data_IF_193077967079
#
_entry.id   IF_193077967079
#
_cell.length_a   1.000
_cell.length_b   1.000
_cell.length_c   1.000
_cell.angle_alpha   90.00
_cell.angle_beta   90.00
_cell.angle_gamma   90.00
#
_symmetry.space_group_name_H-M   'P 1'
#
loop_
_entity.id
_entity.type
_entity.pdbx_description
1 polymer ?
#
# COMPACT_ATOMS: atom_id res chain seq x y z
N UNK A 1 4.35 1.67 -16.37
CA UNK A 1 3.04 0.86 -16.44
C UNK A 1 1.69 1.32 -16.63
N UNK A 2 1.00 0.84 -17.69
CA UNK A 2 -0.30 1.68 -17.64
C UNK A 2 -1.42 0.32 -17.08
N UNK A 3 -2.14 1.12 -16.16
CA UNK A 3 -3.21 0.80 -15.64
C UNK A 3 -4.37 -0.18 -16.76
N UNK A 4 -4.62 -0.64 -17.91
CA UNK A 4 -5.53 -1.05 -18.57
C UNK A 4 -5.80 -2.34 -18.50
N UNK A 5 -7.01 -2.31 -17.44
CA UNK A 5 -7.67 -3.98 -17.01
C UNK A 5 -7.75 -4.39 -15.79
N UNK A 6 -7.10 -3.54 -14.77
CA UNK A 6 -7.08 -3.89 -13.21
C UNK A 6 -8.28 -4.27 -12.62
N UNK A 7 -8.89 -5.32 -12.40
CA UNK A 7 -10.45 -5.47 -11.66
C UNK A 7 -10.40 -4.59 -10.59
N UNK A 8 -11.03 -4.05 -9.80
CA UNK A 8 -11.18 -2.80 -9.18
C UNK A 8 -11.69 -3.67 -7.44
N UNK A 9 -11.76 -5.32 -7.53
CA UNK A 9 -11.72 -6.36 -6.31
C UNK A 9 -10.42 -6.18 -6.23
N UNK A 10 -9.39 -6.16 -6.99
CA UNK A 10 -8.11 -6.06 -6.82
C UNK A 10 -7.25 -5.13 -6.34
N UNK A 11 -8.02 -4.03 -6.03
CA UNK A 11 -7.17 -2.67 -5.37
C UNK A 11 -7.86 -2.53 -4.00
N UNK A 12 -6.99 -1.80 -3.53
CA UNK A 12 -7.15 -1.45 -1.93
C UNK A 12 -6.27 0.41 -1.80
N UNK A 13 -7.28 1.16 -1.46
CA UNK A 13 -6.50 2.80 -1.92
C UNK A 13 -7.09 2.98 -0.30
N UNK A 14 -5.82 3.48 0.32
CA UNK A 14 -5.76 3.77 1.87
C UNK A 14 -5.37 5.44 2.05
N UNK A 15 -5.79 6.69 2.34
CA UNK A 15 -5.58 7.35 2.48
C UNK A 15 -5.27 8.12 4.04
N UNK A 16 -4.00 7.84 4.35
CA UNK A 16 -3.92 7.71 6.08
C UNK A 16 -3.68 9.66 6.65
N UNK A 17 -4.33 10.26 6.23
CA UNK A 17 -4.22 11.74 6.37
C UNK A 17 -5.91 12.01 6.56
N UNK A 18 -6.68 10.57 6.38
CA UNK A 18 -8.02 11.12 6.37
C UNK A 18 -8.19 10.48 7.83
N UNK A 19 -9.09 12.10 8.49
CA UNK A 19 -9.77 11.99 9.67
C UNK A 19 -10.24 10.90 10.12
N UNK A 20 -11.14 10.09 9.24
CA UNK A 20 -11.41 8.89 9.56
C UNK A 20 -11.10 7.54 9.73
N UNK A 21 -9.51 7.55 9.47
CA UNK A 21 -8.79 6.41 10.19
C UNK A 21 -7.97 7.20 10.92
N UNK A 22 -7.36 8.58 11.61
CA UNK A 22 -6.60 8.98 12.55
C UNK A 22 -7.35 8.38 13.93
N UNK A 23 -6.66 8.44 14.34
CA UNK A 23 -5.15 7.61 15.11
C UNK A 23 -5.69 5.99 14.37
N UNK A 24 -4.15 5.85 13.40
CA UNK A 24 -4.22 4.51 12.73
C UNK A 24 -2.75 4.20 13.41
N UNK A 25 -2.81 2.96 13.83
CA UNK A 25 -1.57 2.05 13.66
C UNK A 25 -1.09 0.96 13.01
N UNK A 26 0.42 0.50 13.10
CA UNK A 26 0.42 -0.39 12.24
C UNK A 26 -0.42 -1.47 12.07
N UNK A 27 -1.00 -2.38 13.18
CA UNK A 27 -2.27 -3.07 13.78
C UNK A 27 -3.45 -2.71 12.91
N UNK A 28 -3.96 -1.95 12.91
CA UNK A 28 -5.08 -1.12 12.66
C UNK A 28 -4.78 -1.04 10.80
N UNK A 29 -3.83 -1.07 10.58
CA UNK A 29 -3.28 -1.20 8.91
C UNK A 29 -2.92 -2.75 8.80
N UNK A 30 -2.73 -3.61 9.33
CA UNK A 30 -2.44 -4.71 9.09
C UNK A 30 -4.38 -5.25 8.78
N UNK A 31 -4.48 -5.28 9.90
CA UNK A 31 -6.02 -5.24 9.38
C UNK A 31 -6.80 -5.12 8.38
N UNK A 32 -6.92 -4.10 8.29
CA UNK A 32 -7.35 -3.54 6.63
C UNK A 32 -6.98 -4.02 5.41
N UNK A 33 -5.32 -4.29 5.81
CA UNK A 33 -4.84 -5.70 4.48
C UNK A 33 -5.29 -6.60 4.41
N UNK A 34 -5.50 -7.35 5.74
CA UNK A 34 -6.10 -8.67 6.04
C UNK A 34 -7.73 -8.91 6.07
N UNK A 35 -8.62 -7.72 6.13
CA UNK A 35 -9.29 -7.89 5.71
C UNK A 35 -10.11 -7.74 3.99
N UNK A 36 -9.31 -7.22 3.45
CA UNK A 36 -9.14 -7.24 1.95
C UNK A 36 -8.70 -8.75 1.17
N UNK A 37 -8.25 -10.09 2.13
CA UNK A 37 -7.76 -10.78 1.53
C UNK A 37 -9.06 -11.77 2.27
N UNK A 38 -9.57 -11.43 3.12
CA UNK A 38 -10.76 -12.17 3.51
C UNK A 38 -11.65 -11.67 2.91
N UNK A 39 -11.76 -10.63 2.09
CA UNK A 39 -13.18 -10.41 1.56
C UNK A 39 -13.10 -10.81 -0.24
N UNK A 40 -11.54 -11.00 -0.56
CA UNK A 40 -11.68 -11.40 -1.83
C UNK A 40 -10.20 -12.43 -1.51
N UNK A 41 -10.62 -14.05 -1.15
CA UNK A 41 -9.72 -14.82 -0.65
C UNK A 41 -8.91 -15.66 -2.09
N UNK A 42 -9.47 -15.06 -3.65
CA UNK A 42 -8.77 -15.72 -4.80
C UNK A 42 -7.57 -14.37 -5.01
N UNK A 43 -7.38 -13.47 -4.19
CA UNK A 43 -6.55 -12.82 -3.98
C UNK A 43 -5.11 -13.24 -4.12
N UNK A 44 -4.89 -14.41 -3.06
CA UNK A 44 -3.89 -15.10 -2.62
C UNK A 44 -2.87 -15.80 -3.67
N UNK A 45 -4.18 -15.89 -5.16
CA UNK A 45 -3.48 -16.28 -6.44
C UNK A 45 -3.18 -15.25 -7.32
N UNK A 46 -3.49 -14.24 -7.20
CA UNK A 46 -3.47 -13.11 -8.18
C UNK A 46 -2.48 -11.37 -7.29
N UNK A 47 -2.16 -10.70 -8.71
CA UNK A 47 -1.63 -9.69 -7.83
C UNK A 47 -2.72 -8.45 -7.38
N UNK A 48 -2.94 -8.25 -5.95
CA UNK A 48 -2.87 -7.46 -5.20
C UNK A 48 -2.27 -5.58 -6.06
N UNK A 49 -3.22 -4.93 -5.81
CA UNK A 49 -2.71 -3.66 -5.74
C UNK A 49 -3.02 -2.74 -4.54
N UNK A 50 -1.87 -2.25 -3.68
CA UNK A 50 -2.17 -1.57 -2.69
C UNK A 50 -2.06 -0.13 -2.89
N UNK A 51 -2.44 1.20 -3.22
CA UNK A 51 -2.14 1.95 -2.87
C UNK A 51 -2.24 3.25 -1.84
N UNK A 52 -1.26 2.95 -1.22
CA UNK A 52 -1.21 3.66 0.38
C UNK A 52 -0.32 5.16 0.63
N UNK A 53 -1.58 6.31 0.61
CA UNK A 53 -1.39 7.84 0.18
C UNK A 53 -0.84 7.77 2.10
N UNK A 54 0.48 8.98 2.18
CA UNK A 54 0.61 9.12 3.07
C UNK A 54 1.41 8.23 4.66
N UNK A 55 1.27 7.20 4.16
CA UNK A 55 1.49 6.55 4.68
C UNK A 55 3.09 5.91 5.82
N UNK A 56 3.62 7.59 5.72
CA UNK A 56 4.57 7.57 6.87
C UNK A 56 3.69 8.36 7.80
N UNK A 57 2.83 8.35 8.16
CA UNK A 57 1.84 9.09 9.21
C UNK A 57 1.46 7.85 9.82
N UNK A 58 1.57 6.46 9.87
CA UNK A 58 1.51 5.26 10.78
C UNK A 58 2.73 4.72 10.81
N UNK A 59 3.26 4.73 12.25
CA UNK A 59 3.72 4.52 13.26
C UNK A 59 4.08 3.06 12.92
N UNK A 60 5.53 2.86 11.85
CA UNK A 60 6.03 0.87 12.03
C UNK A 60 5.19 0.48 10.63
N UNK A 61 4.84 1.58 9.61
CA UNK A 61 3.96 0.71 8.57
C UNK A 61 5.08 -0.28 7.41
N UNK A 62 6.31 -0.35 7.94
CA UNK A 62 7.02 -0.96 7.37
C UNK A 62 6.89 -2.48 7.27
N UNK A 63 6.73 -2.40 8.89
CA UNK A 63 6.59 -4.17 8.64
C UNK A 63 5.74 -4.51 8.50
N UNK A 64 4.66 -4.02 8.00
CA UNK A 64 2.98 -4.66 7.45
C UNK A 64 3.33 -4.63 6.07
N UNK A 65 3.82 -4.15 5.29
CA UNK A 65 4.06 -4.14 3.97
C UNK A 65 5.37 -5.42 3.60
N UNK A 66 6.46 -5.44 4.48
CA UNK A 66 7.26 -6.65 4.32
C UNK A 66 6.57 -7.75 4.60
N UNK A 67 5.92 -8.69 5.72
CA UNK A 67 5.16 -9.69 5.68
C UNK A 67 4.35 -10.17 4.76
N UNK A 68 3.66 -8.65 3.82
CA UNK A 68 2.65 -9.30 2.45
C UNK A 68 3.76 -9.52 1.22
N UNK A 69 4.69 -9.55 1.18
CA UNK A 69 5.65 -10.22 0.44
C UNK A 69 5.62 -10.23 -1.37
N UNK A 70 4.35 -9.51 -1.57
CA UNK A 70 3.78 -9.93 -2.99
C UNK A 70 3.66 -8.12 -3.77
N UNK A 71 3.72 -7.50 -2.75
CA UNK A 71 3.01 -5.53 -3.30
C UNK A 71 4.01 -4.82 -3.83
N UNK A 72 3.45 -4.72 -5.09
CA UNK A 72 3.89 -3.23 -5.97
C UNK A 72 3.65 -2.27 -5.20
N UNK A 73 4.01 -1.33 -4.27
CA UNK A 73 4.08 -0.29 -3.99
C UNK A 73 3.87 0.75 -4.47
N UNK A 74 2.94 1.90 -4.31
CA UNK A 74 2.75 2.93 -5.49
C UNK A 74 2.49 4.56 -4.72
N UNK A 75 3.47 5.06 -4.18
CA UNK A 75 3.25 6.39 -3.37
C UNK A 75 3.13 7.39 -4.27
N UNK A 76 2.46 8.66 -4.07
CA UNK A 76 2.36 9.24 -5.23
C UNK A 76 3.43 10.62 -4.81
N UNK A 77 4.25 11.24 -6.17
CA UNK A 77 5.47 11.26 -6.27
C UNK A 77 5.84 12.31 -5.35
N UNK A 78 5.11 13.11 -4.70
CA UNK A 78 5.60 13.89 -3.97
C UNK A 78 6.68 13.95 -2.51
N UNK A 79 6.75 12.55 -2.19
CA UNK A 79 7.32 12.34 -0.88
C UNK A 79 8.17 11.04 -0.72
N UNK A 80 9.00 11.39 -2.20
CA UNK A 80 9.95 10.22 -2.60
C UNK A 80 11.10 10.16 -1.82
N UNK A 81 11.66 11.68 -1.35
CA UNK A 81 13.18 11.71 -0.45
C UNK A 81 13.10 10.97 0.77
N UNK A 82 11.59 10.50 1.15
CA UNK A 82 11.49 9.82 3.06
C UNK A 82 12.23 8.87 2.56
N UNK A 83 11.11 7.73 1.27
CA UNK A 83 11.41 6.92 1.46
C UNK A 83 12.92 5.97 1.03
N UNK A 84 13.48 7.13 -0.30
CA UNK A 84 14.64 6.59 -0.27
C UNK A 84 15.84 6.78 0.15
N UNK A 85 15.75 7.31 1.60
CA UNK A 85 16.24 7.51 3.13
C UNK A 85 16.36 5.99 3.59
N UNK A 86 14.89 6.08 3.36
CA UNK A 86 14.55 4.62 4.54
C UNK A 86 14.70 3.24 4.27
N UNK A 87 14.67 3.12 2.70
CA UNK A 87 14.76 1.37 1.74
C UNK A 87 16.05 1.64 0.70
N UNK A 88 17.12 1.21 1.15
CA UNK A 88 18.55 0.77 -0.15
C UNK A 88 17.50 -0.11 -0.87
N UNK A 89 16.22 -0.08 -1.16
CA UNK A 89 15.54 -1.39 -2.24
C UNK A 89 15.36 -0.70 -3.57
N UNK A 90 15.25 -0.98 -4.69
CA UNK A 90 14.94 -0.52 -5.92
C UNK A 90 13.17 -0.26 -5.85
N UNK A 91 13.21 1.15 -5.64
CA UNK A 91 11.74 1.42 -6.26
C UNK A 91 11.40 0.86 -7.93
N UNK A 92 10.30 0.50 -7.99
CA UNK A 92 9.32 0.04 -8.96
C UNK A 92 8.37 1.80 -9.10
N UNK A 93 9.31 2.64 -9.11
CA UNK A 93 8.68 4.31 -9.58
C UNK A 93 7.60 4.09 -10.98
N UNK A 94 6.27 3.87 -10.53
CA UNK A 94 5.09 4.16 -11.53
C UNK A 94 4.88 5.72 -11.61
N UNK A 95 5.16 6.88 -12.02
CA UNK A 95 4.85 8.08 -12.46
C UNK A 95 2.88 7.53 -12.77
N UNK A 96 2.08 8.15 -12.13
CA UNK A 96 0.85 8.64 -12.75
C UNK A 96 0.70 9.24 -13.58
N UNK A 97 0.56 9.68 -14.73
CA UNK A 97 0.07 10.31 -15.69
C UNK A 97 -0.55 11.56 -15.25
#
# INVERSE_FOLDING_TARGET
MSFHNISLDRLLYLNFEDDRLMPIDQKKMGEMVDALYILQPDLHNHRCFLFLDEVQNVEGWPLVIWIQKTLKFMSPARRLSYLARKFQHPYVGGLYP
#
